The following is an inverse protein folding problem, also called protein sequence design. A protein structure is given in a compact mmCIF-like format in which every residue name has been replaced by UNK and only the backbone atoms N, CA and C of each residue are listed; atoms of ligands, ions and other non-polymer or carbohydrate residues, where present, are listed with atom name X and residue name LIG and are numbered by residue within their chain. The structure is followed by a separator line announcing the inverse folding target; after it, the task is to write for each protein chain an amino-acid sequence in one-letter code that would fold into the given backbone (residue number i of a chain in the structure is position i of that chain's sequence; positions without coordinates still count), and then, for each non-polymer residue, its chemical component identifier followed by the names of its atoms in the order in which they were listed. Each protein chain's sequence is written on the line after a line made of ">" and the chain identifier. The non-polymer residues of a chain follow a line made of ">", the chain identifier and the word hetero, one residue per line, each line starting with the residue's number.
data_IF_411586661399
#
_entry.id   IF_411586661399
#
_cell.length_a   1.000
_cell.length_b   1.000
_cell.length_c   1.000
_cell.angle_alpha   90.00
_cell.angle_beta   90.00
_cell.angle_gamma   90.00
#
_symmetry.space_group_name_H-M   'P 1'
#
loop_
_entity.id
_entity.type
_entity.pdbx_description
1 polymer ?
#
# COMPACT_ATOMS: atom_id res chain seq x y z
N UNK A 1 18.90 -13.91 0.38
CA UNK A 1 17.27 -13.95 0.39
C UNK A 1 16.96 -14.36 -0.62
N UNK A 2 15.77 -15.24 -1.19
CA UNK A 2 15.01 -15.80 -2.20
C UNK A 2 13.66 -15.23 -2.20
N UNK A 3 13.18 -14.18 -1.76
CA UNK A 3 11.82 -14.01 -2.10
C UNK A 3 11.34 -12.56 -0.92
N UNK A 4 10.86 -12.06 -1.79
CA UNK A 4 10.73 -10.74 -0.54
C UNK A 4 8.87 -10.94 -0.25
N UNK A 5 8.56 -11.29 1.34
CA UNK A 5 7.16 -11.58 1.82
C UNK A 5 6.04 -10.29 1.51
N UNK A 6 5.30 -10.47 0.94
CA UNK A 6 4.43 -9.04 1.10
C UNK A 6 3.17 -9.94 1.52
N UNK A 7 2.58 -9.07 3.19
CA UNK A 7 1.24 -9.62 3.40
C UNK A 7 0.31 -8.83 3.27
N UNK A 8 -0.71 -9.45 3.32
CA UNK A 8 -2.13 -9.25 2.78
C UNK A 8 -3.67 -9.43 3.79
N UNK A 9 -4.18 -8.83 3.46
CA UNK A 9 -4.38 -7.87 3.19
C UNK A 9 -4.35 -6.35 4.50
N UNK A 10 -3.56 -5.35 4.57
CA UNK A 10 -3.73 -4.34 5.46
C UNK A 10 -4.67 -3.43 5.31
N UNK A 11 -5.39 -3.54 6.37
CA UNK A 11 -5.82 -4.28 7.54
C UNK A 11 -7.28 -4.60 7.52
N UNK A 12 -8.13 -4.98 7.98
CA UNK A 12 -9.22 -4.62 8.60
C UNK A 12 -10.08 -5.96 7.74
N UNK A 13 -9.43 -6.20 6.34
CA UNK A 13 -10.27 -7.27 5.35
C UNK A 13 -11.40 -8.22 5.39
N UNK A 14 -10.81 -8.78 6.93
CA UNK A 14 -11.88 -9.56 7.11
C UNK A 14 -13.36 -9.41 8.10
N UNK A 15 -13.33 -8.26 8.23
CA UNK A 15 -14.60 -7.69 8.82
C UNK A 15 -15.55 -6.49 8.08
N UNK A 16 -15.82 -6.33 6.95
CA UNK A 16 -16.52 -5.53 5.99
C UNK A 16 -18.25 -5.70 6.13
N UNK A 17 -18.62 -5.15 6.55
CA UNK A 17 -20.29 -5.10 6.24
C UNK A 17 -21.10 -5.93 5.06
N UNK A 18 -21.47 -6.98 5.78
CA UNK A 18 -22.17 -7.93 4.93
C UNK A 18 -21.14 -8.80 4.19
N UNK A 19 -20.07 -8.98 4.03
CA UNK A 19 -19.02 -9.38 3.59
C UNK A 19 -18.93 -8.65 2.50
N UNK A 20 -19.00 -7.72 1.90
CA UNK A 20 -19.02 -7.12 0.85
C UNK A 20 -17.79 -6.73 1.06
N UNK A 21 -16.78 -6.40 -0.59
CA UNK A 21 -15.75 -5.84 -1.19
C UNK A 21 -15.79 -4.51 -0.80
N UNK A 22 -14.85 -3.85 -0.38
CA UNK A 22 -14.88 -2.29 -0.06
C UNK A 22 -16.00 -2.05 0.61
N UNK A 23 -16.90 -2.65 1.58
CA UNK A 23 -17.44 -1.99 2.42
C UNK A 23 -16.52 -1.64 3.63
N UNK A 24 -17.54 -0.70 4.62
CA UNK A 24 -16.68 -0.27 5.61
C UNK A 24 -16.42 -1.24 6.63
N UNK A 25 -15.92 -1.36 7.67
CA UNK A 25 -15.82 -2.14 8.86
C UNK A 25 -16.97 -1.36 10.16
N UNK A 26 -17.23 -2.17 10.86
CA UNK A 26 -17.73 -2.29 11.92
C UNK A 26 -17.03 -1.71 12.95
N UNK A 27 -15.88 -1.89 12.88
CA UNK A 27 -14.76 -2.08 13.59
C UNK A 27 -14.26 -0.47 13.69
N UNK A 28 -14.18 0.20 14.94
CA UNK A 28 -13.50 0.84 15.22
C UNK A 28 -11.86 1.11 15.36
N UNK A 29 -11.17 2.22 15.36
CA UNK A 29 -9.78 1.94 15.33
C UNK A 29 -9.50 0.75 16.56
N UNK A 30 -9.54 1.45 17.72
CA UNK A 30 -9.30 0.19 19.18
C UNK A 30 -9.21 -1.34 18.55
N UNK A 31 -10.68 -1.96 17.85
CA UNK A 31 -10.52 -3.24 17.77
C UNK A 31 -9.80 -3.83 16.67
N UNK A 32 -9.75 -2.52 15.56
CA UNK A 32 -8.92 -2.70 14.41
C UNK A 32 -6.62 -2.83 15.09
N UNK A 33 -6.61 -1.98 15.97
CA UNK A 33 -5.47 -2.23 16.53
C UNK A 33 -5.26 -2.85 17.64
N UNK A 34 -6.61 -3.65 18.16
CA UNK A 34 -6.17 -5.13 19.24
C UNK A 34 -6.08 -6.46 18.29
N UNK A 35 -7.36 -6.44 17.38
CA UNK A 35 -7.11 -7.61 16.75
C UNK A 35 -6.58 -7.92 15.58
N UNK A 36 -6.90 -6.74 14.50
CA UNK A 36 -6.38 -6.93 13.35
C UNK A 36 -4.80 -6.39 13.14
N UNK A 37 -4.01 -5.69 13.66
CA UNK A 37 -2.65 -5.15 13.65
C UNK A 37 -1.60 -6.02 13.90
N UNK A 38 -2.11 -6.62 15.47
CA UNK A 38 -0.87 -7.29 16.28
C UNK A 38 -0.26 -8.67 15.23
N UNK A 39 -1.13 -9.17 13.98
CA UNK A 39 -0.34 -10.20 13.46
C UNK A 39 0.18 -9.49 12.39
N UNK A 40 0.27 -8.56 11.98
CA UNK A 40 1.14 -7.88 11.03
C UNK A 40 2.42 -7.22 11.70
N UNK A 41 1.99 -6.55 13.18
CA UNK A 41 3.35 -6.16 13.65
C UNK A 41 4.34 -7.61 14.07
N UNK A 42 3.99 -8.53 14.45
CA UNK A 42 4.65 -10.24 14.44
C UNK A 42 4.91 -9.92 13.59
N UNK A 43 4.54 -10.65 12.30
CA UNK A 43 5.61 -10.57 10.93
C UNK A 43 6.19 -9.61 10.44
N UNK A 44 6.04 -8.52 10.42
CA UNK A 44 7.22 -7.22 10.19
C UNK A 44 8.14 -6.98 11.04
N UNK A 45 8.18 -7.26 12.70
CA UNK A 45 8.91 -6.86 13.19
C UNK A 45 9.48 -7.86 13.61
N UNK A 46 9.27 -9.52 13.66
CA UNK A 46 9.69 -10.60 14.41
C UNK A 46 9.91 -11.63 12.98
N UNK A 47 8.99 -11.41 12.36
CA UNK A 47 9.13 -12.36 10.89
C UNK A 47 10.04 -12.14 9.86
N UNK A 48 10.15 -10.22 9.71
CA UNK A 48 10.84 -9.65 8.67
C UNK A 48 10.35 -9.85 7.32
N UNK A 49 9.06 -10.17 7.69
CA UNK A 49 8.04 -9.45 5.93
C UNK A 49 8.45 -8.20 5.43
N UNK A 50 8.64 -7.74 4.08
CA UNK A 50 9.05 -6.70 3.68
C UNK A 50 8.36 -5.94 3.37
N UNK A 51 6.83 -6.48 2.66
CA UNK A 51 6.09 -5.66 2.09
C UNK A 51 4.59 -5.40 2.66
N UNK A 52 3.75 -5.15 1.83
CA UNK A 52 2.11 -4.96 2.54
C UNK A 52 1.42 -4.26 1.40
N UNK A 53 0.44 -5.30 0.82
CA UNK A 53 -0.82 -4.85 -0.33
C UNK A 53 -1.84 -4.25 0.75
N UNK A 54 -2.29 -3.31 0.38
CA UNK A 54 -3.48 -2.71 1.40
C UNK A 54 -4.56 -2.70 0.98
N UNK A 55 -6.12 -2.86 2.07
CA UNK A 55 -7.06 -3.70 1.80
C UNK A 55 -8.17 -2.14 1.14
N UNK A 56 -9.32 -3.28 0.81
CA UNK A 56 -10.00 -2.50 0.57
C UNK A 56 -10.91 -2.00 1.08
N UNK A 57 -11.32 -2.13 2.48
CA UNK A 57 -12.14 -1.64 3.36
C UNK A 57 -12.20 -0.27 3.78
N UNK A 58 -12.90 0.53 4.51
CA UNK A 58 -12.71 1.66 5.12
C UNK A 58 -12.43 1.06 6.75
N UNK A 59 -11.99 2.45 7.59
CA UNK A 59 -12.39 1.82 8.93
C UNK A 59 -12.28 3.27 9.78
N UNK A 60 -13.77 3.48 10.06
CA UNK A 60 -14.16 4.83 10.72
C UNK A 60 -14.60 5.90 9.93
N UNK A 61 -14.93 5.41 8.33
CA UNK A 61 -15.42 6.28 7.16
C UNK A 61 -13.93 6.93 6.28
N UNK A 62 -12.61 6.60 7.23
CA UNK A 62 -11.99 6.18 6.04
C UNK A 62 -11.05 5.21 5.21
N UNK A 63 -10.88 5.12 3.82
CA UNK A 63 -10.36 3.63 3.09
C UNK A 63 -9.07 3.77 3.53
N UNK A 64 -8.77 2.62 3.80
CA UNK A 64 -7.65 2.09 4.11
C UNK A 64 -6.07 2.55 3.42
N UNK A 65 -6.26 2.53 2.11
CA UNK A 65 -5.42 3.09 0.82
C UNK A 65 -5.01 4.46 0.97
N UNK A 66 -6.08 5.41 1.61
CA UNK A 66 -5.62 6.76 1.87
C UNK A 66 -5.44 6.86 3.70
N UNK A 67 -5.28 6.09 4.38
CA UNK A 67 -5.18 6.63 5.79
C UNK A 67 -3.86 6.13 6.55
N UNK A 68 -2.78 7.59 6.39
CA UNK A 68 -1.67 7.39 6.45
C UNK A 68 -0.88 7.59 7.71
N UNK A 69 -2.55 7.34 8.91
CA UNK A 69 -1.84 6.89 10.21
C UNK A 69 -1.41 5.64 10.38
N UNK A 70 -2.45 4.37 9.47
CA UNK A 70 -2.19 3.33 8.90
C UNK A 70 -0.89 2.94 8.19
N UNK A 71 -0.62 3.96 6.95
CA UNK A 71 -0.18 3.22 6.20
C UNK A 71 1.41 3.73 6.32
N UNK A 72 1.42 4.93 6.91
CA UNK A 72 2.65 5.69 7.46
C UNK A 72 3.42 5.66 8.94
N UNK A 73 2.57 5.71 9.88
CA UNK A 73 2.88 6.22 10.62
C UNK A 73 2.92 4.92 12.08
N UNK A 74 1.73 4.04 11.65
CA UNK A 74 2.00 2.59 12.15
C UNK A 74 2.80 1.69 11.33
N UNK A 75 2.85 1.56 10.38
CA UNK A 75 3.48 1.14 9.31
C UNK A 75 4.95 1.13 8.89
N UNK A 76 5.45 2.47 8.81
CA UNK A 76 6.52 2.59 8.78
C UNK A 76 7.35 3.46 10.04
N UNK A 77 6.54 3.99 10.90
CA UNK A 77 7.26 4.64 11.63
C UNK A 77 6.82 3.76 12.85
N UNK A 78 6.27 2.47 13.52
CA UNK A 78 5.95 1.65 15.09
C UNK A 78 6.87 0.47 13.75
N UNK A 79 6.33 -0.04 12.79
CA UNK A 79 6.67 -1.73 12.78
C UNK A 79 7.92 -1.68 12.05
N UNK A 80 8.40 -0.71 11.68
CA UNK A 80 10.06 -0.77 10.86
C UNK A 80 9.86 -1.05 8.97
N UNK A 81 8.54 -1.47 8.40
CA UNK A 81 8.51 -2.26 7.65
C UNK A 81 9.90 -1.51 6.56
N UNK A 82 10.43 -2.19 5.55
CA UNK A 82 11.29 -1.23 4.86
C UNK A 82 10.75 -0.84 3.68
N UNK A 83 9.89 -1.86 2.92
CA UNK A 83 9.83 -2.13 1.94
C UNK A 83 8.93 -1.18 1.72
N UNK A 84 7.82 -1.42 0.52
CA UNK A 84 6.77 -1.28 0.05
C UNK A 84 5.30 -0.99 0.28
N UNK A 85 4.02 -0.29 0.54
CA UNK A 85 2.61 -0.56 0.23
C UNK A 85 2.37 -0.41 -1.31
N UNK A 86 1.67 -1.88 -1.51
CA UNK A 86 1.20 -2.17 -3.25
C UNK A 86 -0.31 -1.67 -2.51
N UNK A 87 -1.53 -0.91 -3.88
CA UNK A 87 -2.64 -1.08 -3.56
C UNK A 87 -2.95 -2.17 -4.10
N UNK A 88 -4.37 -2.90 -3.29
CA UNK A 88 -5.16 -4.24 -3.88
C UNK A 88 -5.28 -3.55 -5.00
N UNK A 89 -6.21 -4.08 -6.28
CA UNK A 89 -6.34 -4.11 -7.60
C UNK A 89 -7.91 -3.07 -7.44
N UNK A 90 -7.32 -1.88 -8.64
CA UNK A 90 -8.45 -1.29 -8.62
C UNK A 90 -8.62 -0.08 -7.06
N UNK A 91 -8.05 -0.55 -6.00
CA UNK A 91 -7.93 0.01 -4.77
C UNK A 91 -7.92 1.61 -4.76
N UNK A 92 -6.96 2.40 -5.23
CA UNK A 92 -7.04 3.78 -5.30
C UNK A 92 -8.22 4.48 -6.29
N UNK A 93 -8.63 3.60 -7.62
CA UNK A 93 -9.75 4.47 -8.15
C UNK A 93 -10.87 3.87 -7.31
N UNK A 94 -11.03 3.11 -6.03
CA UNK A 94 -12.37 2.71 -5.19
C UNK A 94 -12.89 3.85 -4.51
N UNK A 95 -11.35 4.86 -4.44
CA UNK A 95 -11.97 6.01 -3.43
C UNK A 95 -13.07 6.62 -4.14
N UNK A 96 -12.71 6.83 -5.39
CA UNK A 96 -13.87 7.88 -6.43
C UNK A 96 -15.21 6.81 -6.77
N UNK A 97 -14.96 5.88 -7.08
CA UNK A 97 -16.05 5.22 -7.38
C UNK A 97 -17.02 4.37 -6.19
N UNK A 98 -16.31 4.14 -5.31
CA UNK A 98 -17.08 3.02 -4.52
C UNK A 98 -17.27 3.61 -3.27
N UNK A 99 -16.07 4.23 -2.54
CA UNK A 99 -16.09 5.06 -1.26
C UNK A 99 -16.24 6.45 -1.18
N UNK A 100 -16.42 6.57 -2.32
CA UNK A 100 -17.10 8.26 -2.84
C UNK A 100 -16.12 9.57 -1.59
N UNK A 101 -14.99 8.90 -1.66
CA UNK A 101 -14.10 9.92 -0.52
C UNK A 101 -12.98 10.59 -1.17
N UNK A 102 -13.24 10.76 -2.85
CA UNK A 102 -12.22 11.39 -3.58
C UNK A 102 -13.60 11.70 -4.54
N UNK A 103 -13.20 12.86 -5.34
CA UNK A 103 -14.07 13.82 -5.96
C UNK A 103 -13.65 13.31 -7.42
N UNK A 104 -12.33 13.28 -7.98
CA UNK A 104 -12.23 12.63 -9.26
C UNK A 104 -11.18 11.49 -9.02
N UNK A 105 -10.68 10.70 -9.89
CA UNK A 105 -9.68 10.23 -10.30
C UNK A 105 -7.77 10.26 -9.76
N UNK A 106 -8.20 11.65 -9.69
CA UNK A 106 -6.61 12.40 -9.69
C UNK A 106 -6.55 12.67 -8.13
N UNK A 107 -7.37 12.97 -7.37
CA UNK A 107 -7.50 12.95 -6.47
C UNK A 107 -7.50 11.89 -5.27
N UNK A 108 -8.38 11.00 -5.92
CA UNK A 108 -7.98 9.47 -5.50
C UNK A 108 -6.43 9.02 -5.00
N UNK A 109 -5.88 9.38 -6.52
CA UNK A 109 -4.33 8.95 -6.50
C UNK A 109 -3.28 9.87 -5.58
N UNK A 110 -3.94 10.98 -5.48
CA UNK A 110 -2.92 12.37 -4.76
C UNK A 110 -3.36 11.58 -3.11
N UNK A 111 -4.11 11.33 -2.91
CA UNK A 111 -4.51 11.15 -1.44
C UNK A 111 -3.66 9.28 -1.49
N UNK A 112 -3.95 8.33 -2.30
CA UNK A 112 -3.16 6.96 -1.53
C UNK A 112 -1.37 7.72 -1.70
N UNK A 113 -0.76 8.37 -2.72
CA UNK A 113 0.84 8.64 -2.46
C UNK A 113 0.82 9.49 -0.89
N UNK A 114 -0.27 10.31 -0.55
CA UNK A 114 0.42 11.00 0.61
C UNK A 114 0.24 10.29 1.62
N UNK A 115 -0.64 8.66 1.30
CA UNK A 115 -1.12 8.01 2.81
C UNK A 115 0.12 7.14 2.36
N UNK A 116 1.14 6.96 1.55
CA UNK A 116 2.29 5.90 1.44
C UNK A 116 1.87 4.90 0.85
N UNK A 117 1.31 4.89 -0.41
CA UNK A 117 1.31 3.71 -1.36
C UNK A 117 2.22 4.25 -2.48
N UNK A 118 3.14 3.05 -2.51
CA UNK A 118 4.10 3.49 -3.36
C UNK A 118 3.86 2.71 -4.67
N UNK A 119 3.11 1.62 -4.85
CA UNK A 119 3.06 1.01 -6.06
C UNK A 119 1.50 0.79 -6.42
N UNK A 120 1.33 0.99 -7.58
CA UNK A 120 -0.97 0.80 -7.92
C UNK A 120 -1.02 -0.68 -8.64
N UNK A 121 -1.99 -1.26 -8.40
CA UNK A 121 -2.00 -2.40 -9.25
C UNK A 121 -3.73 -2.33 -9.45
N UNK A 122 -2.85 -1.94 -11.15
CA UNK A 122 -3.97 -2.05 -11.83
C UNK A 122 -5.31 -1.15 -11.95
N UNK A 123 -5.07 0.30 -11.14
CA UNK A 123 -5.81 1.43 -11.04
C UNK A 123 -6.33 2.23 -12.37
N UNK A 124 -4.85 2.74 -12.57
CA UNK A 124 -5.03 3.25 -13.87
C UNK A 124 -3.88 2.76 -14.93
N UNK A 125 -3.84 3.11 -16.31
CA UNK A 125 -3.25 2.88 -17.26
C UNK A 125 -1.66 3.00 -17.04
N UNK A 126 -0.80 3.00 -17.45
CA UNK A 126 0.42 3.52 -17.53
C UNK A 126 0.23 4.94 -18.18
N UNK A 127 -0.40 5.22 -19.12
CA UNK A 127 -0.38 6.36 -19.67
C UNK A 127 -1.09 7.41 -18.98
N UNK A 128 -2.29 7.25 -18.26
CA UNK A 128 -3.14 7.85 -17.50
C UNK A 128 -1.97 8.12 -16.09
N UNK A 129 -1.78 7.21 -15.35
CA UNK A 129 -0.62 7.30 -14.15
C UNK A 129 0.37 7.73 -14.52
N UNK A 130 1.05 7.99 -15.34
CA UNK A 130 2.18 8.55 -15.66
C UNK A 130 1.55 10.33 -16.10
N UNK A 131 0.57 10.45 -16.63
CA UNK A 131 0.15 11.94 -16.50
C UNK A 131 -0.89 12.31 -15.80
N UNK A 132 -1.18 12.01 -14.56
CA UNK A 132 -1.46 12.27 -13.67
C UNK A 132 -0.24 12.85 -13.04
N UNK A 133 0.43 12.01 -12.64
CA UNK A 133 1.70 12.22 -11.45
C UNK A 133 2.38 13.55 -12.13
N UNK A 134 2.66 13.40 -13.26
CA UNK A 134 3.38 14.70 -13.77
C UNK A 134 2.20 16.13 -13.77
N UNK A 135 0.98 16.07 -14.09
CA UNK A 135 0.29 16.78 -13.52
C UNK A 135 -0.15 17.22 -11.82
N UNK A 136 0.18 16.48 -10.74
CA UNK A 136 0.42 16.57 -9.49
C UNK A 136 1.78 17.43 -9.23
N UNK A 137 2.66 16.78 -9.79
CA UNK A 137 4.37 17.62 -9.42
C UNK A 137 4.35 18.86 -9.96
N UNK A 138 3.57 18.80 -11.42
CA UNK A 138 3.30 20.59 -11.82
C UNK A 138 2.59 21.59 -10.78
N UNK A 139 1.28 20.83 -10.26
CA UNK A 139 0.18 21.86 -9.76
C UNK A 139 0.60 21.75 -7.56
N UNK A 140 2.06 21.01 -7.76
CA UNK A 140 2.46 20.90 -6.38
C UNK A 140 1.81 20.14 -5.88
N UNK A 141 0.81 19.52 -6.08
CA UNK A 141 -0.47 18.41 -5.06
C UNK A 141 0.38 17.28 -4.86
N UNK A 142 1.62 17.12 -5.23
CA UNK A 142 2.59 16.30 -4.53
C UNK A 142 3.91 16.88 -4.79
N UNK A 143 4.84 15.81 -4.17
CA UNK A 143 6.44 16.64 -4.68
C UNK A 143 7.20 15.58 -5.07
N UNK A 144 8.60 16.48 -5.52
CA UNK A 144 9.78 15.27 -6.10
C UNK A 144 10.07 14.07 -4.63
N UNK A 145 10.06 14.86 -3.50
CA UNK A 145 10.29 14.06 -2.66
C UNK A 145 9.57 13.04 -2.08
N UNK A 146 8.50 13.15 -2.17
CA UNK A 146 7.35 12.12 -1.94
C UNK A 146 7.22 10.78 -3.02
N UNK A 147 7.86 11.13 -4.12
CA UNK A 147 8.16 10.32 -5.58
C UNK A 147 9.10 9.79 -5.20
N UNK A 148 10.74 10.41 -4.98
CA UNK A 148 11.60 9.74 -4.79
C UNK A 148 11.66 8.89 -3.42
N UNK A 149 10.82 8.98 -2.57
CA UNK A 149 10.66 8.12 -1.31
C UNK A 149 9.76 6.73 -1.44
N UNK A 150 9.08 6.94 -2.41
CA UNK A 150 8.44 6.06 -3.06
C UNK A 150 9.18 5.17 -3.57
N UNK A 151 9.81 5.46 -4.80
CA UNK A 151 10.83 4.86 -5.85
C UNK A 151 11.70 4.10 -5.08
N UNK A 152 12.45 4.89 -3.75
CA UNK A 152 13.34 4.21 -3.06
C UNK A 152 12.84 3.15 -2.49
N UNK A 153 11.76 3.08 -1.94
CA UNK A 153 11.08 1.81 -1.19
C UNK A 153 11.35 0.66 -2.08
N UNK A 154 10.73 0.85 -3.52
CA UNK A 154 10.32 -0.04 -4.19
C UNK A 154 12.48 -0.71 -5.02
N UNK A 155 13.25 0.26 -4.47
CA UNK A 155 14.33 0.09 -5.22
C UNK A 155 15.18 -0.79 -4.02
N UNK A 156 14.96 -0.41 -2.43
CA UNK A 156 15.31 -0.66 -1.43
C UNK A 156 14.88 -2.41 -1.53
N UNK A 157 13.87 -2.89 -1.93
CA UNK A 157 13.39 -4.00 -2.35
C UNK A 157 13.85 -5.32 -2.89
N UNK A 158 14.52 -4.31 -4.00
CA UNK A 158 15.09 -4.91 -5.36
C UNK A 158 17.00 -5.31 -4.39
N UNK A 159 17.74 -4.18 -3.98
CA UNK A 159 18.73 -4.23 -3.42
C UNK A 159 18.89 -5.24 -2.40
N UNK A 160 17.77 -5.52 -1.36
CA UNK A 160 17.41 -6.61 -0.45
C UNK A 160 17.76 -8.05 -1.22
N UNK A 161 16.97 -8.05 -2.29
CA UNK A 161 16.95 -9.36 -3.06
C UNK A 161 18.25 -9.22 -4.01
N UNK A 162 19.49 -8.63 -4.36
CA UNK A 162 20.62 -8.50 -5.10
C UNK A 162 20.27 -8.44 -6.14
N UNK A 163 18.96 -8.59 -7.00
CA UNK A 163 18.39 -8.44 -8.24
C UNK A 163 19.49 -7.36 -9.45
N UNK A 164 20.11 -6.14 -8.61
CA UNK A 164 20.63 -5.47 -9.28
C UNK A 164 22.22 -6.08 -9.52
N UNK A 165 22.46 -6.91 -8.59
CA UNK A 165 23.61 -7.89 -9.24
C UNK A 165 23.34 -9.39 -9.47
N UNK A 166 22.74 -9.93 -9.16
CA UNK A 166 22.09 -10.68 -9.97
C UNK A 166 20.34 -11.30 -10.14
N UNK A 167 20.16 -10.63 -11.71
CA UNK A 167 18.44 -10.54 -11.53
C UNK A 167 17.91 -12.59 -11.89
N UNK A 168 18.86 -13.59 -12.15
CA UNK A 168 18.62 -14.95 -12.21
C UNK A 168 19.03 -15.80 -11.58
N UNK A 169 18.07 -16.38 -11.43
CA UNK A 169 17.82 -17.59 -10.48
C UNK A 169 18.87 -19.25 -10.98
N UNK A 170 19.47 -20.06 -10.20
CA UNK A 170 20.02 -20.77 -10.47
C UNK A 170 18.82 -22.03 -11.16
N UNK A 171 19.05 -22.21 -12.49
CA UNK A 171 18.24 -22.88 -13.50
C UNK A 171 18.72 -24.53 -12.45
N UNK A 172 19.88 -24.60 -12.31
CA UNK A 172 20.13 -25.73 -11.65
C UNK A 172 19.67 -26.79 -10.32
N UNK A 173 18.97 -25.68 -9.76
CA UNK A 173 18.39 -26.00 -8.22
C UNK A 173 16.73 -26.69 -8.43
N UNK A 174 16.69 -26.55 -9.78
CA UNK A 174 15.25 -27.37 -10.04
C UNK A 174 15.32 -28.89 -10.23
N UNK A 175 15.45 -29.44 -8.79
CA UNK A 175 16.02 -30.95 -9.10
C UNK A 175 15.35 -31.31 -7.77
#
# INVERSE_FOLDING_TARGET
>A
HTVASELKHYTGYGNPIGGLNCAPTTMGRHDVFSYCMPVFEEAFVKAGATDTMCSYNSIDGFPVVSDHEILTDVLRGTYKMPGFVRSDMTAIIMQHTAHHSAATPKEALQKAVKAGVDVQFADYSHEEYRRLMKEMLADGSITMEELDTSTARVLRVKDMLGLFENPYVDETLES
#
